data_IF_374677422740
#
_entry.id   IF_374677422740
#
_cell.length_a   1.000
_cell.length_b   1.000
_cell.length_c   1.000
_cell.angle_alpha   90.00
_cell.angle_beta   90.00
_cell.angle_gamma   90.00
#
_symmetry.space_group_name_H-M   'P 1'
#
loop_
_entity.id
_entity.type
_entity.pdbx_description
1 polymer ?
#
# COMPACT_ATOMS: atom_id res chain seq x y z
N UNK A 1 -14.78 6.42 34.57
CA UNK A 1 -14.40 5.28 33.80
C UNK A 1 -16.00 4.42 33.49
N UNK A 2 -16.50 4.33 34.13
CA UNK A 2 -17.77 3.76 34.02
C UNK A 2 -19.11 4.53 32.99
N UNK A 3 -18.89 6.02 33.24
CA UNK A 3 -20.04 6.23 32.15
C UNK A 3 -19.70 6.55 30.72
N UNK A 4 -18.23 6.77 30.73
CA UNK A 4 -18.15 6.15 29.55
C UNK A 4 -18.15 4.85 28.37
N UNK A 5 -18.23 3.87 29.19
CA UNK A 5 -18.57 2.60 29.08
C UNK A 5 -20.81 2.45 29.08
N UNK A 6 -21.18 2.98 29.34
CA UNK A 6 -22.49 2.90 28.95
C UNK A 6 -23.38 4.04 28.16
N UNK A 7 -22.25 5.03 27.58
CA UNK A 7 -22.78 5.91 26.71
C UNK A 7 -22.47 5.02 25.22
N UNK A 8 -21.36 3.97 25.47
CA UNK A 8 -20.74 3.53 23.87
C UNK A 8 -21.97 2.37 23.79
N UNK A 9 -22.56 1.35 24.52
CA UNK A 9 -23.34 0.61 24.50
C UNK A 9 -24.16 0.66 23.73
N UNK A 10 -24.68 2.07 23.44
CA UNK A 10 -25.79 2.19 23.11
C UNK A 10 -25.66 2.39 21.30
N UNK A 11 -24.30 2.85 20.50
CA UNK A 11 -23.99 3.88 19.69
C UNK A 11 -23.34 3.01 18.93
N UNK A 12 -22.92 1.64 19.69
CA UNK A 12 -21.80 1.02 18.69
C UNK A 12 -22.04 0.23 17.31
N UNK A 13 -21.24 0.85 16.19
CA UNK A 13 -21.39 0.42 14.87
C UNK A 13 -20.46 -1.05 15.17
N UNK A 14 -21.01 -2.04 15.53
CA UNK A 14 -20.49 -2.91 15.29
C UNK A 14 -19.31 -3.68 13.66
N UNK A 15 -20.08 -2.89 12.93
CA UNK A 15 -19.75 -3.16 11.52
C UNK A 15 -18.33 -2.14 11.57
N UNK A 16 -18.77 -1.09 11.52
CA UNK A 16 -17.39 0.04 12.04
C UNK A 16 -16.15 -0.14 12.62
N UNK A 17 -16.79 -0.95 14.17
CA UNK A 17 -15.73 -1.20 14.73
C UNK A 17 -14.58 -2.33 14.51
N UNK A 18 -15.03 -3.35 13.89
CA UNK A 18 -14.38 -4.72 13.24
C UNK A 18 -13.85 -4.07 11.96
N UNK A 19 -14.52 -3.32 10.78
CA UNK A 19 -13.56 -2.14 10.13
C UNK A 19 -12.57 -1.42 10.40
N UNK A 20 -12.57 -0.31 11.07
CA UNK A 20 -11.09 0.41 11.92
C UNK A 20 -10.47 -0.72 12.72
N UNK A 21 -10.58 -1.59 13.29
CA UNK A 21 -9.80 -2.12 14.17
C UNK A 21 -8.81 -3.01 13.21
N UNK A 22 -9.75 -3.68 12.02
CA UNK A 22 -8.89 -4.27 11.31
C UNK A 22 -8.15 -3.71 10.69
N UNK A 23 -8.17 -2.26 10.24
CA UNK A 23 -7.58 -1.73 9.11
C UNK A 23 -6.02 -0.75 10.18
N UNK A 24 -6.39 -0.53 11.38
CA UNK A 24 -5.41 -0.20 12.60
C UNK A 24 -4.72 -1.07 12.92
N UNK A 25 -5.06 -2.45 13.34
CA UNK A 25 -4.57 -3.31 14.14
C UNK A 25 -4.00 -4.59 13.21
N UNK A 26 -3.23 -4.60 11.98
CA UNK A 26 -2.38 -5.35 11.76
C UNK A 26 -1.02 -4.81 11.39
N UNK A 27 -0.64 -6.07 11.29
CA UNK A 27 1.21 -5.60 11.17
C UNK A 27 1.58 -5.98 9.96
N UNK A 28 1.89 -4.54 9.48
CA UNK A 28 2.34 -4.13 8.12
C UNK A 28 4.26 -4.76 8.21
N UNK A 29 3.99 -5.17 6.75
CA UNK A 29 5.24 -5.70 6.35
C UNK A 29 6.33 -4.27 6.04
N UNK A 30 7.51 -4.21 6.74
CA UNK A 30 7.92 -2.77 6.55
C UNK A 30 9.11 -3.02 5.54
N UNK A 31 9.77 -4.28 5.41
CA UNK A 31 11.18 -4.38 4.20
C UNK A 31 9.95 -4.24 3.02
N UNK A 32 9.00 -5.08 2.79
CA UNK A 32 8.33 -4.63 1.58
C UNK A 32 7.26 -3.13 1.33
N UNK A 33 7.31 -2.52 2.74
CA UNK A 33 7.02 -0.77 1.92
C UNK A 33 8.25 0.12 1.50
N UNK A 34 9.30 -0.28 2.43
CA UNK A 34 10.65 0.04 1.85
C UNK A 34 11.24 -0.11 1.04
N UNK A 35 10.92 -1.06 0.11
CA UNK A 35 11.69 -1.49 -0.97
C UNK A 35 10.70 -1.34 -2.29
N UNK A 36 8.90 -1.12 -1.67
CA UNK A 36 8.34 -0.14 -2.43
C UNK A 36 8.59 1.09 -3.26
N UNK A 37 8.64 1.31 -1.85
CA UNK A 37 9.08 3.04 -1.95
C UNK A 37 10.72 3.25 -3.06
N UNK A 38 11.65 2.51 -2.76
CA UNK A 38 12.63 2.55 -3.18
C UNK A 38 12.43 2.40 -4.87
N UNK A 39 11.83 1.43 -5.15
CA UNK A 39 11.43 0.75 -6.47
C UNK A 39 11.03 1.80 -7.18
N UNK A 40 9.55 2.24 -6.52
CA UNK A 40 8.94 3.35 -7.13
C UNK A 40 9.81 4.76 -7.22
N UNK A 41 10.49 5.36 -6.15
CA UNK A 41 10.91 6.50 -6.53
C UNK A 41 12.34 6.45 -6.81
N UNK A 42 13.26 5.68 -6.62
CA UNK A 42 14.61 5.74 -6.82
C UNK A 42 14.87 4.84 -8.40
N UNK A 43 14.41 3.61 -8.70
CA UNK A 43 14.67 2.85 -9.88
C UNK A 43 13.90 3.07 -11.08
N UNK A 44 12.34 3.19 -10.94
CA UNK A 44 11.76 3.19 -11.85
C UNK A 44 11.36 4.74 -12.63
N UNK A 45 10.85 5.65 -11.18
CA UNK A 45 10.31 7.17 -11.16
C UNK A 45 11.51 7.74 -11.95
N UNK A 46 12.66 7.87 -11.99
CA UNK A 46 14.07 8.73 -12.22
C UNK A 46 13.86 8.84 -14.04
N UNK A 47 13.28 7.97 -14.74
CA UNK A 47 13.45 7.82 -16.24
C UNK A 47 12.24 7.54 -16.63
N UNK A 48 11.94 8.72 -17.54
CA UNK A 48 10.34 8.50 -18.50
C UNK A 48 10.48 7.64 -19.33
N UNK A 49 11.43 6.71 -20.02
CA UNK A 49 11.96 5.31 -20.60
C UNK A 49 11.25 4.57 -20.07
N UNK A 50 11.50 4.42 -18.57
CA UNK A 50 10.85 3.07 -18.00
C UNK A 50 9.32 2.41 -18.57
N UNK A 51 8.66 4.05 -19.16
CA UNK A 51 7.19 3.56 -19.20
C UNK A 51 7.07 3.62 -20.67
N UNK A 52 5.68 3.07 -21.32
CA UNK A 52 5.31 3.16 -22.70
C UNK A 52 5.03 4.39 -22.86
N UNK A 53 4.81 4.42 -24.35
CA UNK A 53 5.12 5.82 -24.96
C UNK A 53 3.76 6.36 -24.51
N UNK A 54 2.87 6.14 -24.47
CA UNK A 54 1.38 6.59 -24.04
C UNK A 54 1.22 7.37 -22.63
N UNK A 55 2.18 6.69 -22.21
CA UNK A 55 2.63 6.95 -20.53
C UNK A 55 3.43 8.10 -20.33
N UNK A 56 4.34 8.36 -20.87
CA UNK A 56 5.53 9.25 -21.11
C UNK A 56 5.11 10.88 -20.90
N UNK A 57 4.12 10.77 -21.27
CA UNK A 57 3.42 12.23 -21.17
C UNK A 57 2.09 13.03 -20.13
N UNK A 58 2.48 11.77 -19.40
CA UNK A 58 2.35 11.73 -17.78
C UNK A 58 3.06 11.77 -17.01
N UNK A 59 4.12 11.50 -17.21
CA UNK A 59 5.55 11.92 -16.41
C UNK A 59 5.77 12.43 -15.45
N UNK A 60 5.84 12.49 -13.78
CA UNK A 60 6.80 13.46 -13.44
C UNK A 60 7.79 12.88 -12.57
N UNK A 61 8.56 13.94 -12.56
CA UNK A 61 10.10 13.40 -12.31
C UNK A 61 10.09 14.23 -10.62
N UNK A 62 9.54 13.09 -9.83
CA UNK A 62 9.15 13.07 -8.36
C UNK A 62 10.23 13.18 -7.67
N UNK A 63 11.74 12.55 -7.88
CA UNK A 63 12.58 12.40 -7.30
C UNK A 63 13.17 14.07 -7.30
N UNK A 64 13.50 14.44 -8.65
CA UNK A 64 14.01 16.24 -8.51
C UNK A 64 13.22 17.12 -8.10
N UNK A 65 11.84 17.20 -8.43
CA UNK A 65 11.27 17.70 -7.67
C UNK A 65 11.17 17.83 -6.19
N UNK A 66 11.02 16.57 -5.27
CA UNK A 66 11.53 16.52 -3.86
C UNK A 66 12.54 17.61 -3.26
N UNK A 67 13.74 16.66 -3.74
CA UNK A 67 15.16 16.75 -3.86
C UNK A 67 15.24 18.14 -4.04
N UNK A 68 14.79 19.10 -4.83
CA UNK A 68 15.18 20.71 -4.86
C UNK A 68 14.03 21.29 -3.39
N UNK A 69 12.83 20.81 -3.56
CA UNK A 69 12.20 21.22 -2.26
C UNK A 69 12.74 21.08 -0.93
N UNK A 70 12.87 19.86 -0.47
CA UNK A 70 13.51 19.45 0.81
C UNK A 70 14.74 19.57 0.89
N UNK A 71 15.76 19.80 -0.13
CA UNK A 71 17.14 19.37 -0.16
C UNK A 71 17.64 17.52 0.46
N UNK A 72 16.61 16.96 0.32
CA UNK A 72 16.98 15.58 0.31
C UNK A 72 16.05 14.51 -0.65
N UNK A 73 16.62 13.68 -1.16
CA UNK A 73 15.89 12.51 -2.05
C UNK A 73 14.67 11.74 -1.68
N UNK A 74 13.87 11.25 -2.01
CA UNK A 74 13.00 10.74 -1.26
C UNK A 74 13.45 9.05 -0.55
N UNK A 75 14.68 8.74 -1.45
CA UNK A 75 15.29 7.82 -0.83
C UNK A 75 16.14 7.65 0.59
N UNK A 76 17.06 9.38 0.87
CA UNK A 76 17.23 9.30 1.68
C UNK A 76 16.54 10.08 2.83
N UNK A 77 14.70 10.49 2.52
CA UNK A 77 13.90 10.14 3.47
C UNK A 77 13.45 9.00 4.12
N UNK A 78 13.19 8.05 3.05
CA UNK A 78 13.10 6.86 3.81
C UNK A 78 13.72 6.10 4.70
N UNK A 79 15.04 5.90 4.15
CA UNK A 79 16.26 5.49 4.57
C UNK A 79 16.29 6.36 5.97
N UNK A 80 16.35 7.27 6.52
CA UNK A 80 16.72 7.99 7.58
C UNK A 80 15.14 7.81 8.68
N UNK A 81 14.29 7.81 8.37
CA UNK A 81 12.73 7.02 8.39
C UNK A 81 13.01 5.22 9.36
N UNK A 82 13.43 4.70 8.57
CA UNK A 82 13.83 3.10 8.51
C UNK A 82 14.97 3.51 9.71
N UNK A 83 16.10 4.10 9.66
CA UNK A 83 16.92 4.06 11.05
C UNK A 83 16.49 4.72 12.15
N UNK A 84 15.46 5.15 12.36
CA UNK A 84 14.54 5.72 13.07
C UNK A 84 13.59 4.53 14.08
N UNK A 85 13.51 3.29 13.44
CA UNK A 85 12.72 2.53 14.01
C UNK A 85 13.64 1.10 14.61
N UNK A 86 15.02 1.68 14.59
CA UNK A 86 15.95 0.94 15.66
C UNK A 86 15.52 1.13 16.83
N UNK A 87 14.77 2.10 17.08
CA UNK A 87 14.30 2.32 18.73
C UNK A 87 13.22 1.56 19.43
N UNK A 88 12.57 0.90 18.92
CA UNK A 88 11.04 -0.16 18.82
C UNK A 88 11.67 -1.44 18.52
N UNK A 89 12.46 -1.99 17.77
CA UNK A 89 13.13 -3.11 17.32
C UNK A 89 13.94 -3.74 17.70
N UNK A 90 15.29 -2.63 18.27
CA UNK A 90 16.08 -3.44 19.35
C UNK A 90 16.26 -4.45 19.99
N UNK A 91 16.42 -5.98 20.28
CA UNK A 91 16.16 -6.55 21.32
C UNK A 91 16.94 -5.98 22.59
N UNK A 92 17.67 -4.76 22.95
CA UNK A 92 17.52 -4.45 23.99
C UNK A 92 16.47 -3.55 24.53
N UNK A 93 15.85 -4.02 25.46
CA UNK A 93 14.82 -3.21 26.35
C UNK A 93 14.88 -1.66 26.03
N UNK A 94 15.51 -0.54 24.95
CA UNK A 94 15.71 0.49 24.63
C UNK A 94 15.08 1.31 25.47
N UNK A 95 13.59 1.32 25.38
CA UNK A 95 12.69 1.95 25.98
C UNK A 95 12.56 1.85 28.35
N UNK A 96 13.42 1.02 28.23
CA UNK A 96 13.68 0.59 29.97
C UNK A 96 14.91 1.38 30.00
N UNK A 97 16.20 1.71 29.33
CA UNK A 97 17.38 2.51 29.42
C UNK A 97 17.38 3.51 29.11
N UNK A 98 16.99 4.13 27.75
CA UNK A 98 17.06 5.59 27.36
C UNK A 98 16.06 6.17 27.45
N UNK A 99 16.01 7.72 28.07
CA UNK A 99 15.10 8.78 27.67
C UNK A 99 14.71 8.97 26.27
N UNK A 100 13.22 8.43 26.18
CA UNK A 100 12.36 8.59 24.56
C UNK A 100 12.71 10.04 24.80
N UNK A 101 12.72 11.28 25.06
CA UNK A 101 13.24 12.34 24.72
C UNK A 101 14.74 12.29 24.46
N UNK A 102 15.10 12.40 22.58
CA UNK A 102 16.29 12.34 21.98
C UNK A 102 16.57 13.65 21.57
N UNK A 103 18.20 13.25 21.49
CA UNK A 103 18.53 14.34 20.88
C UNK A 103 19.45 14.38 19.99
N UNK A 104 19.15 15.10 18.60
CA UNK A 104 19.74 14.72 16.91
C UNK A 104 20.77 14.66 16.73
N UNK A 105 21.54 15.87 17.80
CA UNK A 105 23.56 15.95 17.92
C UNK A 105 23.83 14.11 18.92
N UNK A 106 23.47 14.11 19.76
CA UNK A 106 23.51 12.78 20.93
C UNK A 106 23.61 11.13 20.09
N UNK A 107 22.31 11.60 19.28
CA UNK A 107 21.94 10.16 18.21
C UNK A 107 22.76 9.85 16.97
N UNK A 108 22.86 10.84 16.37
CA UNK A 108 23.61 11.40 14.64
C UNK A 108 24.50 12.10 14.38
N UNK A 109 25.17 12.34 15.63
CA UNK A 109 26.30 13.37 15.49
C UNK A 109 27.43 13.34 14.86
N UNK A 110 27.52 11.88 14.81
CA UNK A 110 28.57 11.06 14.18
C UNK A 110 28.82 10.45 12.84
N UNK A 111 27.07 10.59 12.54
CA UNK A 111 26.84 10.06 11.09
C UNK A 111 27.12 11.22 9.99
N UNK A 112 27.65 11.19 8.77
CA UNK A 112 27.99 12.37 7.58
C UNK A 112 26.98 13.14 7.34
N UNK A 113 25.46 12.34 7.52
CA UNK A 113 23.92 12.69 7.08
C UNK A 113 23.02 13.40 7.94
N UNK A 114 24.21 13.61 9.20
CA UNK A 114 22.84 13.78 10.52
C UNK A 114 22.58 15.27 9.96
N UNK A 115 22.58 16.38 9.15
CA UNK A 115 22.40 17.84 8.75
C UNK A 115 21.19 17.21 7.78
N UNK A 116 20.74 16.30 7.18
CA UNK A 116 19.77 15.55 6.29
C UNK A 116 18.48 14.97 7.25
N UNK A 117 18.74 14.28 8.16
CA UNK A 117 18.69 13.64 9.17
C UNK A 117 17.62 14.59 10.39
N UNK A 118 18.58 15.87 10.78
CA UNK A 118 17.81 16.65 11.43
C UNK A 118 16.59 17.45 10.29
N UNK A 119 16.94 17.32 8.95
CA UNK A 119 16.06 18.29 8.65
C UNK A 119 14.72 17.04 8.43
N UNK A 120 14.87 16.49 8.13
CA UNK A 120 13.56 14.77 7.74
C UNK A 120 12.68 15.29 9.23
N UNK A 121 13.54 14.72 10.18
CA UNK A 121 13.29 14.85 11.64
C UNK A 121 12.21 16.36 11.56
N UNK A 122 12.78 17.48 11.79
CA UNK A 122 11.88 18.89 11.74
C UNK A 122 10.90 18.90 10.41
N UNK A 123 10.84 18.36 9.32
CA UNK A 123 9.62 18.21 8.66
C UNK A 123 7.86 18.19 9.48
N UNK A 124 8.82 16.29 9.77
CA UNK A 124 7.77 15.54 10.17
C UNK A 124 7.40 15.47 12.04
N UNK A 125 7.97 16.57 12.48
CA UNK A 125 7.47 17.19 13.94
C UNK A 125 6.18 17.86 14.01
N UNK A 126 6.10 18.02 15.40
CA UNK A 126 5.18 19.41 15.97
C UNK A 126 5.38 19.49 16.86
N UNK A 127 5.19 21.02 17.78
CA UNK A 127 5.33 21.14 18.81
C UNK A 127 4.11 20.27 19.98
N UNK A 128 4.55 20.24 21.27
CA UNK A 128 3.54 19.69 22.49
C UNK A 128 2.78 20.86 22.45
N UNK A 129 2.29 22.17 22.12
CA UNK A 129 1.32 23.13 22.22
C UNK A 129 0.44 22.74 20.96
N UNK A 130 0.92 22.10 19.99
CA UNK A 130 -0.09 22.11 18.90
C UNK A 130 -0.47 20.73 19.09
N UNK A 131 -0.16 19.48 20.03
CA UNK A 131 -0.71 18.50 19.57
C UNK A 131 -1.74 18.46 20.99
N UNK A 132 -1.63 19.28 22.12
CA UNK A 132 -2.27 19.84 23.04
C UNK A 132 -3.82 20.34 22.99
N UNK A 133 -3.23 21.33 21.50
CA UNK A 133 -4.49 22.30 21.14
C UNK A 133 -5.60 21.40 20.50
N UNK A 134 -4.98 20.21 19.23
CA UNK A 134 -5.37 19.00 18.32
C UNK A 134 -6.25 18.54 19.44
N UNK A 135 -5.66 17.98 20.56
CA UNK A 135 -6.62 16.79 21.49
C UNK A 135 -6.99 17.16 22.62
N UNK A 136 -7.20 18.30 22.39
CA UNK A 136 -8.42 19.35 23.23
C UNK A 136 -10.03 19.60 22.02
N UNK A 137 -9.58 19.80 20.84
CA UNK A 137 -10.28 19.75 19.73
C UNK A 137 -10.83 18.62 19.09
N UNK A 138 -10.23 17.66 19.22
CA UNK A 138 -10.76 16.41 19.19
C UNK A 138 -11.60 15.71 20.02
N UNK A 139 -11.36 15.85 21.30
CA UNK A 139 -11.62 15.41 22.31
C UNK A 139 -12.81 14.18 22.27
N UNK A 140 -13.94 14.60 22.01
CA UNK A 140 -14.84 13.76 21.53
C UNK A 140 -15.02 12.39 20.25
N UNK A 141 -14.11 12.99 19.49
CA UNK A 141 -13.32 11.60 18.24
C UNK A 141 -12.47 10.75 19.07
N UNK A 142 -12.93 9.76 19.40
CA UNK A 142 -12.28 8.43 19.75
C UNK A 142 -11.12 7.68 19.37
N UNK A 143 -11.71 8.06 18.03
CA UNK A 143 -10.26 7.32 16.99
C UNK A 143 -9.86 8.74 16.01
N UNK A 144 -9.69 9.58 16.26
CA UNK A 144 -9.04 10.51 15.84
C UNK A 144 -7.59 10.89 16.25
N UNK A 145 -6.69 10.03 15.71
CA UNK A 145 -5.11 10.00 15.37
C UNK A 145 -4.74 10.84 14.18
N UNK A 146 -5.30 11.08 13.66
CA UNK A 146 -4.93 11.93 12.13
C UNK A 146 -3.54 12.39 12.41
N UNK A 147 -3.46 13.40 13.81
CA UNK A 147 -2.45 14.46 13.87
C UNK A 147 -0.87 13.49 14.30
N UNK A 148 -1.08 12.49 14.41
CA UNK A 148 0.44 11.66 14.85
C UNK A 148 0.43 10.89 13.84
N UNK A 149 -0.53 10.46 12.88
CA UNK A 149 -0.25 10.05 11.40
C UNK A 149 0.92 10.99 10.31
N UNK A 150 0.05 12.46 10.64
CA UNK A 150 0.27 13.64 10.41
C UNK A 150 1.80 13.89 10.37
N UNK A 151 2.02 14.01 11.44
CA UNK A 151 3.24 14.37 12.04
C UNK A 151 3.46 12.97 13.18
N UNK A 152 4.75 12.62 12.81
CA UNK A 152 5.10 11.40 14.05
C UNK A 152 6.22 11.87 14.74
N UNK A 153 6.27 12.88 15.13
CA UNK A 153 7.78 13.48 16.02
C UNK A 153 6.74 14.47 16.88
N UNK A 154 7.03 14.30 18.10
CA UNK A 154 6.75 15.35 19.03
C UNK A 154 8.34 16.22 19.12
N UNK A 155 8.21 17.58 19.85
CA UNK A 155 8.87 18.29 19.63
C UNK A 155 9.09 19.40 20.45
N UNK A 156 10.03 19.31 22.04
CA UNK A 156 9.51 20.03 22.93
C UNK A 156 11.07 21.41 22.44
N UNK A 157 10.89 22.62 23.60
CA UNK A 157 11.56 23.98 23.36
C UNK A 157 13.01 24.03 23.16
N UNK A 158 13.36 22.84 23.50
CA UNK A 158 14.88 22.64 23.75
C UNK A 158 15.10 21.64 22.00
N UNK A 159 14.60 21.35 21.44
CA UNK A 159 14.49 20.73 20.40
C UNK A 159 15.41 19.12 20.17
N UNK A 160 14.69 18.93 20.97
CA UNK A 160 14.64 17.08 21.48
C UNK A 160 13.69 16.49 21.32
N UNK A 161 13.30 15.53 20.44
CA UNK A 161 11.86 15.17 19.85
C UNK A 161 12.06 13.41 20.61
N UNK A 162 10.54 13.35 20.02
CA UNK A 162 10.59 12.23 20.77
C UNK A 162 9.49 11.36 19.29
N UNK A 163 9.56 9.85 18.88
CA UNK A 163 8.90 9.42 18.39
C UNK A 163 7.86 9.01 18.75
N UNK A 164 6.36 9.11 18.10
CA UNK A 164 5.11 8.41 19.18
C UNK A 164 5.09 7.24 19.43
N UNK A 165 5.18 6.72 17.99
CA UNK A 165 5.27 4.70 17.77
C UNK A 165 5.92 4.60 16.40
N UNK A 166 6.17 3.42 16.61
CA UNK A 166 6.44 2.59 15.13
C UNK A 166 5.26 2.79 14.00
N UNK A 167 3.70 2.68 14.55
CA UNK A 167 2.96 2.54 13.62
C UNK A 167 2.78 4.16 12.75
N UNK A 168 2.87 5.26 13.90
CA UNK A 168 3.19 6.51 13.07
C UNK A 168 4.34 6.46 12.16
N UNK A 169 5.89 6.40 12.14
CA UNK A 169 6.55 6.15 11.52
C UNK A 169 6.40 5.21 10.26
N UNK A 170 5.39 4.26 10.07
CA UNK A 170 5.46 2.90 9.18
C UNK A 170 4.28 4.33 8.20
N UNK A 171 3.52 4.31 8.68
CA UNK A 171 2.84 5.51 7.72
C UNK A 171 3.34 6.74 7.42
N UNK A 172 4.04 7.23 7.87
CA UNK A 172 5.18 8.03 7.29
C UNK A 172 5.92 8.11 6.36
N UNK A 173 6.35 6.52 6.08
CA UNK A 173 7.31 5.94 4.54
C UNK A 173 6.56 6.03 3.58
N UNK A 174 4.96 5.63 3.71
CA UNK A 174 4.18 5.56 2.48
C UNK A 174 3.17 6.47 2.03
N UNK A 175 2.46 6.83 3.50
CA UNK A 175 0.86 7.76 3.16
C UNK A 175 1.39 9.58 3.47
N UNK A 176 2.64 9.27 4.23
CA UNK A 176 3.04 11.01 4.43
C UNK A 176 3.84 11.46 3.26
N UNK A 177 4.95 10.62 2.83
CA UNK A 177 5.70 10.83 1.08
C UNK A 177 4.70 11.14 0.35
N UNK A 178 3.46 10.52 -0.10
CA UNK A 178 2.59 11.07 -0.98
C UNK A 178 2.39 11.98 -1.13
N UNK A 179 1.91 12.60 0.11
CA UNK A 179 1.86 14.32 0.17
C UNK A 179 2.85 15.19 0.21
N UNK A 180 4.17 14.90 0.74
CA UNK A 180 5.25 15.76 0.66
C UNK A 180 5.60 16.19 -1.11
N UNK A 181 5.33 14.70 -2.30
CA UNK A 181 5.40 14.79 -3.48
C UNK A 181 4.27 15.82 -3.82
N UNK A 182 2.83 15.83 -3.23
CA UNK A 182 1.96 16.13 -3.59
C UNK A 182 2.26 17.52 -4.05
N UNK A 183 2.54 18.49 -2.61
CA UNK A 183 3.49 19.97 -2.07
C UNK A 183 4.52 20.45 -2.92
N UNK A 184 4.63 19.08 -3.77
CA UNK A 184 6.54 19.93 -4.57
C UNK A 184 5.65 20.87 -6.33
N UNK A 185 4.45 20.24 -6.13
CA UNK A 185 3.67 20.94 -7.65
C UNK A 185 2.38 21.80 -6.84
N UNK A 186 2.08 22.73 -7.69
CA UNK A 186 1.34 24.18 -7.81
C UNK A 186 -0.15 22.98 -7.39
N UNK A 187 -1.16 23.87 -6.55
CA UNK A 187 -2.19 23.23 -5.63
C UNK A 187 -3.26 23.27 -6.94
N UNK A 188 -3.22 23.91 -7.69
CA UNK A 188 -4.23 23.61 -9.05
C UNK A 188 -3.93 22.76 -10.07
N UNK A 189 -2.65 22.35 -9.75
CA UNK A 189 -2.39 21.32 -11.13
C UNK A 189 -3.10 19.50 -10.18
N UNK A 190 -4.09 19.45 -10.91
CA UNK A 190 -5.17 18.30 -9.92
C UNK A 190 -4.20 16.76 -11.00
N UNK A 191 -3.39 16.96 -11.51
CA UNK A 191 -2.90 15.97 -12.38
C UNK A 191 -1.93 15.54 -11.86
N UNK A 192 -0.70 16.03 -11.10
CA UNK A 192 0.20 15.78 -10.06
C UNK A 192 0.35 14.71 -9.91
N UNK A 193 -0.85 14.34 -9.16
CA UNK A 193 -0.46 12.65 -8.45
C UNK A 193 -0.97 11.38 -9.53
N UNK A 194 -1.38 11.71 -10.89
CA UNK A 194 -2.13 10.38 -11.67
C UNK A 194 -0.97 10.52 -11.90
N UNK A 195 0.09 10.55 -12.03
CA UNK A 195 1.88 9.45 -12.26
C UNK A 195 1.91 8.86 -11.69
N UNK A 196 1.72 9.15 -9.76
CA UNK A 196 1.79 8.07 -8.71
C UNK A 196 1.17 7.14 -8.94
N UNK A 197 0.06 6.70 -9.34
CA UNK A 197 -0.86 5.31 -9.58
C UNK A 197 0.31 5.00 -10.59
N UNK A 198 0.34 5.70 -12.13
CA UNK A 198 1.47 4.71 -12.69
C UNK A 198 2.89 4.43 -12.10
N UNK A 199 3.67 4.66 -11.28
CA UNK A 199 4.69 4.27 -10.26
C UNK A 199 3.80 2.68 -9.98
N UNK A 200 2.68 2.51 -9.37
CA UNK A 200 2.05 1.78 -8.62
C UNK A 200 1.63 0.67 -9.75
N UNK A 201 1.21 0.90 -10.36
CA UNK A 201 0.44 0.19 -11.70
C UNK A 201 1.96 -0.93 -12.19
N UNK A 202 3.48 0.09 -12.63
CA UNK A 202 4.52 -0.41 -12.89
C UNK A 202 4.73 -1.84 -11.78
N UNK A 203 4.77 -1.22 -10.52
CA UNK A 203 5.27 -1.98 -9.72
C UNK A 203 4.86 -3.49 -9.38
N UNK A 204 3.32 -3.44 -9.82
CA UNK A 204 2.69 -4.80 -9.94
C UNK A 204 2.62 -5.35 -10.72
N UNK A 205 2.86 -4.99 -12.13
CA UNK A 205 3.17 -5.42 -13.26
C UNK A 205 4.56 -6.03 -13.50
N UNK A 206 5.68 -5.20 -13.10
CA UNK A 206 7.07 -6.13 -12.47
C UNK A 206 7.34 -6.94 -11.35
N UNK A 207 6.33 -7.15 -10.50
CA UNK A 207 6.11 -7.88 -9.42
C UNK A 207 5.85 -9.26 -10.07
N UNK A 208 4.36 -8.87 -10.76
CA UNK A 208 4.00 -9.88 -11.43
C UNK A 208 4.32 -10.84 -12.57
N UNK A 209 5.35 -10.10 -13.47
CA UNK A 209 6.04 -10.51 -14.88
C UNK A 209 7.33 -11.50 -13.74
N UNK A 210 8.43 -11.00 -12.74
CA UNK A 210 9.18 -11.60 -12.31
C UNK A 210 8.78 -12.58 -11.70
N UNK A 211 7.27 -13.06 -10.91
CA UNK A 211 7.57 -14.38 -10.26
C UNK A 211 6.89 -14.94 -10.88
N UNK A 212 6.56 -14.82 -12.12
CA UNK A 212 5.63 -15.82 -13.01
C UNK A 212 6.92 -16.90 -13.73
N UNK A 213 6.36 -18.26 -13.42
CA UNK A 213 7.70 -19.14 -14.39
C UNK A 213 6.89 -20.08 -14.35
N UNK A 214 7.54 -21.22 -14.61
CA UNK A 214 7.09 -22.34 -14.82
C UNK A 214 5.60 -23.08 -15.63
N UNK A 215 4.75 -23.24 -15.26
CA UNK A 215 3.68 -23.96 -15.69
C UNK A 215 2.47 -22.32 -15.89
N UNK A 216 3.38 -21.03 -15.48
CA UNK A 216 1.99 -20.11 -15.45
C UNK A 216 2.91 -18.81 -16.49
N UNK A 217 1.93 -18.43 -16.96
CA UNK A 217 2.04 -17.68 -18.93
C UNK A 217 1.89 -16.29 -17.99
N UNK A 218 2.53 -15.45 -18.43
CA UNK A 218 2.42 -14.08 -17.91
C UNK A 218 2.36 -13.38 -19.47
N UNK A 219 0.95 -12.38 -19.54
CA UNK A 219 0.49 -11.40 -20.38
C UNK A 219 0.46 -10.21 -20.09
N UNK A 220 1.01 -9.72 -20.97
CA UNK A 220 1.35 -7.69 -20.16
C UNK A 220 0.32 -7.32 -20.68
N UNK A 221 -0.24 -5.63 -20.12
CA UNK A 221 -0.89 -5.03 -20.48
C UNK A 221 -1.78 -4.59 -22.11
N UNK A 222 -2.21 -4.69 -23.01
CA UNK A 222 -2.58 -4.29 -24.16
C UNK A 222 -3.58 -3.34 -24.76
N UNK A 223 -3.20 -2.67 -25.55
CA UNK A 223 -4.03 -1.89 -26.50
C UNK A 223 -5.59 -2.97 -27.31
N UNK A 224 -6.67 -2.56 -26.72
CA UNK A 224 -7.83 -3.27 -27.97
C UNK A 224 -9.06 -2.02 -27.87
N UNK A 225 -9.93 -2.97 -28.81
CA UNK A 225 -11.16 -1.73 -29.28
C UNK A 225 -12.21 -2.16 -29.03
N UNK A 226 -12.83 -1.28 -28.05
CA UNK A 226 -14.15 -0.92 -27.55
C UNK A 226 -15.36 0.26 -28.29
N UNK A 227 -16.40 -0.64 -29.26
CA UNK A 227 -17.18 0.26 -29.65
C UNK A 227 -16.11 1.41 -30.10
N UNK A 228 -15.05 1.34 -31.35
CA UNK A 228 -14.39 2.08 -31.76
C UNK A 228 -13.24 2.98 -31.34
N UNK A 229 -13.15 3.10 -30.23
CA UNK A 229 -12.40 3.45 -29.02
C UNK A 229 -11.56 2.54 -28.83
N UNK A 230 -10.13 3.40 -28.86
CA UNK A 230 -9.00 2.48 -28.05
C UNK A 230 -8.82 2.54 -27.07
N UNK A 231 -8.76 1.40 -25.84
CA UNK A 231 -8.84 1.16 -24.76
C UNK A 231 -7.79 0.38 -24.08
N UNK A 232 -7.06 0.57 -22.77
CA UNK A 232 -6.00 -0.40 -22.24
C UNK A 232 -7.18 -1.91 -21.49
N UNK A 233 -6.26 -2.92 -21.50
CA UNK A 233 -6.65 -3.73 -21.00
C UNK A 233 -6.55 -3.66 -19.48
N UNK A 234 -6.84 -4.85 -18.88
CA UNK A 234 -6.19 -5.22 -17.22
C UNK A 234 -4.85 -4.99 -16.99
N UNK A 235 -4.39 -4.26 -16.37
CA UNK A 235 -2.89 -4.48 -15.74
C UNK A 235 -2.22 -5.22 -15.90
N UNK A 236 -1.89 -6.27 -15.73
CA UNK A 236 -1.78 -7.80 -15.96
C UNK A 236 -2.59 -8.86 -15.79
N UNK A 237 -1.99 -10.04 -16.55
CA UNK A 237 -2.63 -11.55 -16.46
C UNK A 237 -1.53 -12.49 -16.35
N UNK A 238 -2.05 -13.94 -15.69
CA UNK A 238 -1.75 -14.92 -15.64
C UNK A 238 -2.33 -15.92 -15.67
N UNK A 239 -1.96 -17.29 -16.61
CA UNK A 239 -2.37 -18.04 -17.66
C UNK A 239 -1.91 -19.16 -16.65
N UNK A 240 -2.47 -20.16 -16.32
CA UNK A 240 -2.55 -21.84 -15.96
C UNK A 240 -3.46 -22.54 -16.68
N UNK A 241 -2.99 -23.43 -17.86
CA UNK A 241 -4.29 -24.16 -18.61
C UNK A 241 -5.39 -23.35 -19.20
N UNK A 242 -6.90 -23.89 -18.35
CA UNK A 242 -7.90 -23.29 -18.97
C UNK A 242 -8.31 -21.78 -17.57
N UNK A 243 -7.43 -21.50 -16.43
CA UNK A 243 -8.09 -20.78 -15.64
C UNK A 243 -6.50 -19.47 -16.06
N UNK A 244 -7.48 -18.40 -16.19
CA UNK A 244 -6.77 -16.96 -15.97
C UNK A 244 -7.05 -16.12 -14.72
N UNK A 245 -5.62 -15.56 -14.55
CA UNK A 245 -6.04 -14.51 -13.00
C UNK A 245 -5.66 -13.00 -14.02
N UNK A 246 -7.05 -12.49 -14.01
CA UNK A 246 -7.22 -11.21 -14.04
C UNK A 246 -6.72 -10.00 -12.95
N UNK A 247 -5.62 -8.97 -13.31
CA UNK A 247 -5.04 -8.13 -12.23
C UNK A 247 -5.51 -7.11 -12.90
N UNK A 248 -6.26 -5.95 -11.44
CA UNK A 248 -6.66 -4.93 -12.27
C UNK A 248 -6.22 -3.87 -10.90
N UNK A 249 -5.16 -2.85 -10.92
CA UNK A 249 -4.42 -1.99 -10.09
C UNK A 249 -4.94 -1.07 -9.75
N UNK A 250 -5.22 -0.34 -8.92
CA UNK A 250 -5.57 1.39 -8.47
C UNK A 250 -5.13 1.46 -6.89
N UNK A 251 -3.94 2.65 -7.56
CA UNK A 251 -3.05 3.37 -6.22
C UNK A 251 -4.29 3.95 -5.45
N UNK A 252 -5.01 3.56 -5.26
CA UNK A 252 -5.71 3.98 -3.89
C UNK A 252 -5.70 3.33 -2.50
N UNK A 253 -5.60 4.02 -1.49
CA UNK A 253 -5.73 3.63 -0.23
C UNK A 253 -6.94 4.08 0.42
N UNK A 254 -7.24 3.25 1.77
CA UNK A 254 -8.52 4.07 2.66
C UNK A 254 -8.92 5.19 3.19
N UNK A 255 -9.73 5.93 2.81
CA UNK A 255 -9.73 7.23 3.11
C UNK A 255 -10.26 7.18 4.75
N UNK A 256 -8.92 8.22 4.84
CA UNK A 256 -9.19 8.44 6.92
C UNK A 256 -10.37 8.81 7.18
N UNK A 257 -11.04 9.30 6.61
CA UNK A 257 -12.43 9.27 6.98
C UNK A 257 -13.49 8.71 7.22
N UNK A 258 -13.15 7.35 6.45
CA UNK A 258 -13.74 6.27 6.61
C UNK A 258 -13.51 5.53 7.84
N UNK A 259 -12.08 5.52 8.21
CA UNK A 259 -11.33 4.88 9.35
C UNK A 259 -11.76 5.78 10.58
N UNK A 260 -12.24 7.17 10.73
CA UNK A 260 -12.41 7.98 11.93
C UNK A 260 -13.32 7.83 12.06
N UNK A 261 -14.32 8.49 10.79
CA UNK A 261 -16.17 8.86 10.98
C UNK A 261 -17.04 7.75 10.15
N UNK A 262 -16.61 6.77 10.03
CA UNK A 262 -17.53 6.07 8.99
C UNK A 262 -18.27 6.60 8.29
N UNK A 263 -17.89 7.42 7.69
CA UNK A 263 -18.50 8.24 6.49
C UNK A 263 -17.71 7.85 5.02
N UNK A 264 -18.59 7.99 4.42
CA UNK A 264 -18.36 7.19 2.83
C UNK A 264 -17.81 5.84 2.75
N UNK A 265 -18.18 4.83 3.80
CA UNK A 265 -17.96 3.50 3.36
C UNK A 265 -18.09 3.03 2.04
N UNK A 266 -19.53 2.67 1.93
CA UNK A 266 -20.23 2.39 0.05
C UNK A 266 -19.71 2.90 -0.88
N UNK A 267 -18.85 4.06 -0.76
CA UNK A 267 -18.30 4.60 -2.03
C UNK A 267 -16.35 4.60 -1.83
N UNK A 268 -15.77 4.06 -0.83
CA UNK A 268 -14.70 3.70 -0.11
C UNK A 268 -14.69 2.01 -1.13
N UNK A 269 -15.75 1.18 -0.82
CA UNK A 269 -16.13 0.10 -1.17
C UNK A 269 -16.46 -0.22 -2.86
N UNK A 270 -17.09 0.67 -3.15
CA UNK A 270 -17.28 0.84 -4.93
C UNK A 270 -15.83 1.41 -5.79
N UNK A 271 -15.56 2.05 -5.01
CA UNK A 271 -13.62 2.56 -5.76
C UNK A 271 -12.83 1.91 -5.71
N UNK A 272 -13.09 0.64 -4.29
CA UNK A 272 -11.90 -0.06 -4.77
C UNK A 272 -11.92 -1.73 -5.09
N UNK A 273 -12.82 -2.10 -4.58
CA UNK A 273 -13.27 -3.18 -5.21
C UNK A 273 -14.59 -3.53 -6.52
N UNK A 274 -15.79 -2.75 -6.02
CA UNK A 274 -16.67 -3.49 -7.31
C UNK A 274 -16.41 -2.86 -8.57
N UNK A 275 -16.34 -1.38 -8.79
CA UNK A 275 -15.77 -0.98 -9.73
C UNK A 275 -14.61 -1.44 -10.78
N UNK A 276 -13.41 -1.39 -9.63
CA UNK A 276 -12.09 -2.34 -10.54
C UNK A 276 -12.69 -3.64 -11.48
N UNK A 277 -13.34 -4.59 -10.50
CA UNK A 277 -13.60 -5.74 -10.81
C UNK A 277 -14.94 -5.72 -12.37
N UNK A 278 -15.71 -4.75 -12.07
CA UNK A 278 -16.71 -4.76 -13.17
C UNK A 278 -15.57 -3.98 -14.16
N UNK A 279 -15.09 -3.22 -13.97
CA UNK A 279 -13.78 -2.70 -15.22
C UNK A 279 -13.19 -4.27 -16.05
N UNK A 280 -12.14 -4.65 -15.32
CA UNK A 280 -11.81 -5.84 -15.61
C UNK A 280 -12.99 -7.14 -16.12
N UNK A 281 -13.94 -7.58 -15.54
CA UNK A 281 -14.86 -8.26 -16.19
C UNK A 281 -15.37 -8.24 -17.25
N UNK A 282 -15.80 -6.40 -17.74
CA UNK A 282 -16.32 -6.13 -19.02
C UNK A 282 -15.19 -6.00 -19.65
N UNK A 283 -14.08 -5.41 -19.78
CA UNK A 283 -12.82 -5.53 -20.18
C UNK A 283 -12.65 -7.44 -20.91
N UNK A 284 -12.53 -8.16 -20.13
CA UNK A 284 -12.73 -9.68 -20.21
C UNK A 284 -13.99 -9.67 -21.83
N UNK A 285 -15.03 -9.60 -21.23
CA UNK A 285 -16.37 -9.66 -21.70
C UNK A 285 -15.74 -9.57 -23.69
N UNK A 286 -15.04 -8.33 -23.69
CA UNK A 286 -14.76 -7.73 -25.27
C UNK A 286 -13.39 -8.72 -26.01
N UNK A 287 -12.32 -9.10 -24.91
CA UNK A 287 -11.56 -9.99 -25.48
C UNK A 287 -11.18 -11.23 -25.88
N UNK A 288 -11.82 -11.54 -24.75
CA UNK A 288 -11.66 -13.45 -24.61
C UNK A 288 -11.90 -14.03 -25.49
N UNK A 289 -12.78 -13.64 -26.60
CA UNK A 289 -12.99 -14.51 -27.70
C UNK A 289 -11.80 -13.99 -28.82
N UNK A 290 -11.80 -12.80 -29.00
CA UNK A 290 -11.04 -12.58 -30.46
C UNK A 290 -9.11 -12.56 -29.63
N UNK A 291 -8.92 -13.03 -28.46
CA UNK A 291 -7.60 -12.97 -28.39
C UNK A 291 -6.79 -13.93 -28.14
N UNK A 292 -6.29 -14.82 -28.93
CA UNK A 292 -5.46 -16.05 -29.29
C UNK A 292 -4.69 -16.24 -27.48
N UNK A 293 -4.31 -15.48 -26.63
CA UNK A 293 -3.47 -15.53 -25.67
C UNK A 293 -4.78 -16.69 -24.39
N UNK A 294 -6.07 -16.17 -24.66
CA UNK A 294 -7.17 -16.22 -24.19
C UNK A 294 -8.24 -17.58 -24.47
N UNK A 295 -7.95 -17.69 -25.48
CA UNK A 295 -8.25 -19.43 -26.12
C UNK A 295 -8.47 -20.70 -25.51
N UNK A 296 -9.64 -21.36 -25.14
CA UNK A 296 -9.49 -21.98 -24.14
C UNK A 296 -9.86 -21.93 -22.85
N UNK A 297 -9.75 -20.48 -21.64
CA UNK A 297 -10.10 -19.97 -20.84
C UNK A 297 -11.63 -20.73 -20.21
N UNK A 298 -11.45 -20.70 -19.45
CA UNK A 298 -12.82 -21.26 -18.54
C UNK A 298 -13.84 -21.23 -17.73
N UNK A 299 -12.30 -20.61 -16.71
CA UNK A 299 -12.85 -19.88 -15.17
C UNK A 299 -11.74 -18.73 -15.21
N UNK A 300 -12.00 -17.39 -14.89
CA UNK A 300 -11.58 -16.13 -15.14
C UNK A 300 -11.71 -16.05 -13.44
N UNK A 301 -10.85 -15.20 -12.97
CA UNK A 301 -10.01 -14.65 -11.47
C UNK A 301 -9.92 -13.04 -11.30
N UNK A 302 -10.81 -12.58 -11.16
CA UNK A 302 -10.76 -11.34 -10.86
C UNK A 302 -9.43 -10.22 -9.35
N UNK A 303 -8.69 -10.07 -9.50
CA UNK A 303 -8.12 -9.15 -8.38
C UNK A 303 -8.03 -8.15 -9.05
N UNK A 304 -8.75 -6.70 -7.95
CA UNK A 304 -8.86 -5.72 -7.49
C UNK A 304 -7.20 -5.89 -6.91
N UNK A 305 -6.07 -4.67 -7.41
CA UNK A 305 -4.96 -4.91 -6.27
C UNK A 305 -4.81 -3.50 -5.88
N UNK A 306 -4.97 -3.10 -4.60
CA UNK A 306 -5.13 -1.57 -3.84
C UNK A 306 -3.60 -1.72 -3.04
N UNK A 307 -3.91 -0.15 -2.52
CA UNK A 307 -2.84 0.00 -1.41
C UNK A 307 -2.86 -0.89 -0.06
N UNK A 308 -4.16 -0.64 0.58
CA UNK A 308 -4.72 -1.16 1.15
C UNK A 308 -6.17 -2.47 0.94
N UNK A 309 -6.70 -3.33 1.58
CA UNK A 309 -7.50 -3.90 1.21
C UNK A 309 -8.89 -3.72 1.76
N UNK A 310 -10.24 -4.17 1.18
CA UNK A 310 -11.39 -3.97 1.81
C UNK A 310 -11.33 -5.16 3.08
N UNK A 311 -11.19 -5.01 4.44
CA UNK A 311 -10.83 -5.96 5.25
C UNK A 311 -12.75 -6.68 5.00
N UNK A 312 -12.05 -8.39 5.96
CA UNK A 312 -13.27 -9.26 5.24
C UNK A 312 -14.77 -8.93 6.21
N UNK A 313 -15.33 -7.71 6.40
CA UNK A 313 -16.38 -7.62 7.61
C UNK A 313 -17.67 -8.13 6.79
N UNK A 314 -18.60 -9.03 7.12
CA UNK A 314 -19.22 -9.82 6.42
C UNK A 314 -20.32 -9.13 5.75
N UNK A 315 -20.73 -7.93 6.73
CA UNK A 315 -21.75 -7.35 5.59
C UNK A 315 -21.26 -6.46 4.33
N UNK A 316 -20.33 -5.82 4.56
CA UNK A 316 -19.77 -5.00 3.61
C UNK A 316 -19.41 -6.16 2.35
N UNK A 317 -18.73 -7.30 2.54
CA UNK A 317 -18.38 -8.54 2.16
C UNK A 317 -19.51 -8.84 0.66
N UNK A 318 -20.63 -9.07 1.73
CA UNK A 318 -21.95 -9.61 1.31
C UNK A 318 -22.82 -8.74 0.38
N UNK A 319 -23.05 -7.64 0.57
CA UNK A 319 -22.78 -6.50 -0.19
C UNK A 319 -22.46 -6.22 -1.77
N UNK A 320 -21.11 -5.87 -1.56
CA UNK A 320 -19.84 -6.01 -2.45
C UNK A 320 -20.37 -7.32 -3.23
N UNK A 321 -20.61 -8.25 -2.81
CA UNK A 321 -20.33 -9.60 -3.96
C UNK A 321 -21.90 -9.59 -4.65
N UNK A 322 -22.78 -9.03 -3.86
CA UNK A 322 -24.26 -8.99 -4.56
C UNK A 322 -24.25 -8.05 -5.16
N UNK A 323 -23.75 -6.61 -5.32
CA UNK A 323 -23.71 -6.11 -6.49
C UNK A 323 -22.73 -6.13 -7.31
N UNK A 324 -21.67 -6.82 -7.49
CA UNK A 324 -20.54 -7.54 -8.49
C UNK A 324 -21.22 -8.79 -9.12
N UNK A 325 -22.19 -9.17 -8.34
CA UNK A 325 -22.83 -10.75 -9.04
C UNK A 325 -23.59 -10.20 -10.16
N UNK A 326 -24.72 -9.14 -10.20
CA UNK A 326 -25.64 -8.75 -10.54
C UNK A 326 -25.39 -7.94 -11.59
N UNK A 327 -24.00 -7.24 -11.97
CA UNK A 327 -23.07 -6.13 -12.78
C UNK A 327 -22.46 -6.62 -13.53
N UNK A 328 -21.56 -7.71 -13.31
CA UNK A 328 -20.84 -8.55 -14.03
C UNK A 328 -21.08 -8.64 -15.52
N UNK A 329 -21.04 -9.13 -16.77
CA UNK A 329 -21.21 -9.26 -17.85
C UNK A 329 -20.34 -10.62 -18.38
N UNK A 330 -19.30 -11.03 -17.84
CA UNK A 330 -18.10 -12.06 -18.55
C UNK A 330 -18.83 -13.02 -17.78
N UNK A 331 -19.26 -14.13 -18.61
CA UNK A 331 -19.38 -15.76 -18.22
C UNK A 331 -17.91 -16.62 -17.89
N UNK A 332 -17.19 -16.29 -18.00
CA UNK A 332 -15.94 -16.73 -17.81
C UNK A 332 -15.40 -16.27 -16.60
N UNK A 333 -15.94 -15.10 -15.72
CA UNK A 333 -15.40 -14.17 -14.11
C UNK A 333 -16.14 -15.43 -13.66
N UNK A 334 -16.01 -16.01 -12.76
CA UNK A 334 -15.98 -17.20 -11.59
C UNK A 334 -15.69 -16.50 -10.06
N UNK A 335 -14.60 -15.53 -9.80
CA UNK A 335 -14.36 -15.44 -8.73
C UNK A 335 -13.44 -13.90 -8.68
N UNK A 336 -13.82 -13.59 -7.65
CA UNK A 336 -13.69 -12.16 -7.81
C UNK A 336 -12.72 -11.45 -6.21
N UNK A 337 -11.57 -10.77 -6.11
CA UNK A 337 -11.01 -10.54 -4.67
C UNK A 337 -10.88 -8.63 -4.56
N UNK A 338 -10.54 -8.27 -3.58
CA UNK A 338 -9.66 -7.39 -3.48
C UNK A 338 -8.83 -7.30 -2.35
N UNK A 339 -7.47 -7.37 -2.69
CA UNK A 339 -5.96 -7.22 -1.90
C UNK A 339 -5.28 -6.38 -1.84
N UNK A 340 -5.07 -5.92 -1.17
CA UNK A 340 -3.61 -5.16 -0.57
C UNK A 340 -2.65 -5.58 -1.41
N UNK A 341 -1.21 -4.59 -1.11
CA UNK A 341 -0.89 -5.26 -1.86
C UNK A 341 0.33 -6.16 -1.42
N UNK A 342 0.39 -6.17 -0.41
CA UNK A 342 1.04 -7.32 0.51
C UNK A 342 0.84 -8.50 0.45
N UNK A 343 -0.92 -8.74 0.25
CA UNK A 343 -1.85 -9.64 -0.19
C UNK A 343 -1.54 -9.91 -1.13
N UNK A 344 -1.20 -9.28 -2.14
CA UNK A 344 -0.47 -10.07 -3.42
C UNK A 344 0.73 -10.19 -3.84
N UNK A 345 1.89 -9.49 -3.30
CA UNK A 345 3.17 -10.18 -3.05
C UNK A 345 3.38 -11.29 -2.56
N UNK A 346 2.49 -11.85 -1.37
CA UNK A 346 2.04 -13.16 -0.94
C UNK A 346 2.03 -14.08 -1.71
N UNK A 347 0.77 -13.66 -2.35
CA UNK A 347 0.14 -14.93 -3.58
C UNK A 347 1.16 -14.58 -4.52
N UNK A 348 1.90 -13.61 -5.16
CA UNK A 348 2.87 -13.66 -6.06
C UNK A 348 4.56 -14.34 -5.57
N UNK A 349 4.71 -14.88 -4.62
CA UNK A 349 5.21 -15.43 -3.83
C UNK A 349 5.25 -17.13 -3.93
N UNK A 350 3.82 -17.31 -3.41
CA UNK A 350 3.58 -18.40 -3.72
C UNK A 350 3.48 -19.22 -5.14
N UNK A 351 3.30 -18.18 -6.29
CA UNK A 351 3.46 -18.27 -7.17
C UNK A 351 4.19 -18.46 -8.41
N UNK A 352 5.20 -17.82 -7.75
CA UNK A 352 7.33 -18.13 -8.22
C UNK A 352 7.30 -19.56 -7.46
N UNK A 353 7.37 -19.97 -6.27
CA UNK A 353 7.40 -21.05 -5.80
C UNK A 353 5.94 -22.75 -6.11
N UNK A 354 5.62 -21.99 -7.22
CA UNK A 354 4.81 -23.18 -8.25
C UNK A 354 3.58 -23.45 -7.31
N UNK A 355 3.28 -22.73 -6.70
CA UNK A 355 1.95 -23.54 -5.81
C UNK A 355 0.82 -23.26 -6.83
N UNK A 356 -0.49 -24.00 -6.25
CA UNK A 356 -1.47 -23.95 -7.13
C UNK A 356 -2.56 -22.69 -6.82
N UNK A 357 -1.75 -21.53 -7.05
CA UNK A 357 -2.72 -20.09 -6.97
C UNK A 357 -4.33 -19.94 -6.89
N UNK A 358 -4.58 -21.03 -8.10
CA UNK A 358 -6.21 -20.86 -8.52
C UNK A 358 -6.61 -21.62 -7.19
N UNK A 359 -6.50 -23.11 -7.08
CA UNK A 359 -7.05 -23.72 -6.49
C UNK A 359 -6.77 -23.17 -4.98
N UNK A 360 -5.77 -22.28 -4.31
CA UNK A 360 -5.52 -21.26 -3.13
C UNK A 360 -6.94 -20.20 -2.89
N UNK A 361 -6.93 -19.69 -4.36
CA UNK A 361 -7.97 -18.40 -4.41
C UNK A 361 -9.65 -18.91 -4.43
N UNK A 362 -9.52 -20.10 -5.35
CA UNK A 362 -10.77 -21.17 -5.08
C UNK A 362 -11.17 -21.38 -3.65
N UNK A 363 -9.92 -22.15 -3.02
CA UNK A 363 -10.99 -22.48 -1.45
C UNK A 363 -11.25 -21.15 -0.31
N UNK A 364 -10.34 -20.24 -0.64
CA UNK A 364 -10.36 -19.18 -0.12
C UNK A 364 -11.72 -18.16 -0.37
N UNK A 365 -12.03 -18.39 -1.97
CA UNK A 365 -12.92 -17.51 -2.12
C UNK A 365 -14.74 -18.41 -1.58
N UNK A 366 -14.45 -19.92 -1.11
CA UNK A 366 -15.58 -21.07 -0.75
C UNK A 366 -15.55 -20.72 0.83
N UNK A 367 -14.45 -20.23 1.04
CA UNK A 367 -14.37 -20.18 2.80
C UNK A 367 -15.94 -20.22 3.46
N UNK A 368 -16.15 -20.54 4.60
CA UNK A 368 -17.11 -20.17 5.69
C UNK A 368 -16.94 -18.91 6.05
N UNK A 369 -15.74 -18.91 6.61
CA UNK A 369 -15.42 -17.83 7.40
C UNK A 369 -14.31 -16.99 6.53
N UNK A 370 -14.92 -15.74 6.17
CA UNK A 370 -14.21 -14.44 5.94
C UNK A 370 -13.14 -13.83 6.77
N UNK A 371 -11.97 -14.09 6.23
CA UNK A 371 -11.09 -13.34 7.31
C UNK A 371 -10.22 -12.68 6.39
N UNK A 372 -9.08 -12.36 6.71
CA UNK A 372 -8.33 -11.37 5.93
C UNK A 372 -7.43 -12.46 5.03
N UNK A 373 -6.84 -12.56 3.82
CA UNK A 373 -6.27 -12.67 2.89
C UNK A 373 -4.86 -13.67 3.66
N UNK A 374 -4.68 -12.47 4.13
CA UNK A 374 -2.41 -12.32 4.65
C UNK A 374 -3.18 -13.74 5.75
N UNK A 375 -4.11 -13.54 7.00
CA UNK A 375 -3.86 -14.93 8.10
C UNK A 375 -4.13 -16.12 7.22
N UNK A 376 -5.48 -16.05 6.04
CA UNK A 376 -5.22 -17.46 5.93
C UNK A 376 -4.50 -18.20 5.27
N UNK A 377 -3.73 -17.50 4.80
CA UNK A 377 -2.18 -17.73 4.09
C UNK A 377 -1.02 -18.39 5.14
N UNK A 378 -0.98 -17.27 5.96
CA UNK A 378 -0.07 -17.62 7.33
C UNK A 378 -0.37 -18.67 8.01
N UNK A 379 -1.65 -19.13 7.94
CA UNK A 379 -2.10 -20.56 8.89
C UNK A 379 -1.63 -21.93 7.83
N UNK A 380 -1.18 -21.88 6.90
CA UNK A 380 -1.34 -23.15 5.63
C UNK A 380 0.18 -23.05 5.12
N UNK A 381 0.84 -22.15 5.19
CA UNK A 381 2.10 -21.76 4.68
C UNK A 381 3.24 -21.52 5.83
N UNK A 382 4.06 -21.70 6.05
CA UNK A 382 4.95 -21.26 7.33
C UNK A 382 6.34 -20.56 6.88
N UNK A 383 6.29 -20.46 5.57
CA UNK A 383 7.48 -19.75 5.32
C UNK A 383 7.33 -18.88 4.05
N UNK A 384 5.86 -18.09 4.18
CA UNK A 384 5.84 -16.87 3.23
C UNK A 384 6.86 -16.03 3.01
N UNK A 385 7.62 -15.71 2.23
CA UNK A 385 8.88 -14.58 1.78
C UNK A 385 8.91 -13.33 0.76
N UNK A 386 9.28 -12.95 0.65
CA UNK A 386 9.61 -12.15 -0.62
C UNK A 386 10.00 -12.75 -1.82
N UNK A 387 9.47 -12.41 -3.10
CA UNK A 387 9.64 -12.72 -4.40
C UNK A 387 11.41 -12.56 -4.79
N UNK A 388 12.22 -13.81 -5.44
CA UNK A 388 13.46 -13.46 -6.26
C UNK A 388 13.69 -11.78 -6.70
N UNK A 389 12.40 -11.55 -6.77
CA UNK A 389 12.80 -9.77 -7.53
C UNK A 389 12.72 -8.72 -6.40
N UNK A 390 11.68 -9.17 -5.53
CA UNK A 390 11.77 -8.32 -3.54
C UNK A 390 12.67 -8.47 -3.12
N UNK A 391 13.56 -9.70 -3.21
CA UNK A 391 14.58 -9.68 -2.71
C UNK A 391 15.78 -9.21 -3.02
N UNK A 392 16.00 -8.74 -4.58
CA UNK A 392 16.93 -7.97 -5.32
C UNK A 392 16.60 -7.08 -4.72
N UNK A 393 15.64 -5.79 -4.72
CA UNK A 393 15.53 -4.30 -4.83
C UNK A 393 15.87 -4.65 -2.98
N UNK A 394 15.13 -5.14 -2.09
CA UNK A 394 15.49 -5.29 -0.77
C UNK A 394 16.83 -4.86 -0.70
N UNK A 395 17.79 -5.94 -1.15
CA UNK A 395 19.30 -5.79 -0.96
C UNK A 395 19.51 -4.82 -0.97
N UNK A 396 18.87 -4.01 -2.76
CA UNK A 396 19.83 -2.83 -3.27
C UNK A 396 18.96 -1.88 -2.24
N UNK A 397 17.88 -1.54 -1.79
CA UNK A 397 17.41 -0.62 -0.72
C UNK A 397 18.09 -0.57 0.32
N UNK A 398 18.36 -1.74 1.01
CA UNK A 398 18.86 -1.82 2.64
C UNK A 398 20.48 -1.62 2.17
N UNK A 399 20.98 -1.91 1.32
CA UNK A 399 22.67 -1.33 1.28
C UNK A 399 22.36 -0.02 1.14
N UNK A 400 21.66 0.73 0.53
CA UNK A 400 21.81 2.44 0.43
C UNK A 400 21.28 2.96 1.69
N UNK A 401 20.43 2.37 2.30
CA UNK A 401 19.91 2.75 3.64
C UNK A 401 21.33 2.76 4.86
N UNK A 402 21.80 1.60 4.60
CA UNK A 402 23.32 1.02 5.79
C UNK A 402 24.11 2.08 5.62
N UNK A 403 24.46 2.50 3.96
CA UNK A 403 25.33 3.24 3.85
C UNK A 403 25.29 5.41 4.09
N UNK A 404 23.97 5.36 4.45
CA UNK A 404 23.26 6.81 4.86
C UNK A 404 22.85 6.72 5.90
N UNK A 405 22.46 5.56 7.28
CA UNK A 405 22.15 6.08 8.29
C UNK A 405 23.59 4.82 9.22
N UNK A 406 24.41 4.10 8.55
CA UNK A 406 25.47 3.21 9.74
C UNK A 406 26.67 3.20 9.11
N UNK A 407 27.22 4.47 8.20
CA UNK A 407 28.85 4.92 7.94
C UNK A 407 29.90 4.30 8.49
N UNK A 408 29.86 2.90 9.32
CA UNK A 408 30.55 2.08 10.23
C UNK A 408 29.94 0.62 10.96
N UNK A 409 30.01 -0.59 9.85
CA UNK A 409 29.96 -1.13 10.22
C UNK A 409 31.00 -2.17 9.51
#
# INVERSE_FOLDING_TARGET
>A
MEKVNEKHLAELDANHFLYSTYHLNYQRNVAHEFLRMYYMMEVVGRDKNNFDLDIQGEYRDYYTAFAQKYGFTPTQYSSFLFGELITYYSDVNGLICNSMWRNIEEVYGQIKEKELISKVINILSCSIETYKKWAIESENQEWDFSKFFELPFIKDKDGRYISICDITLRNAFFEKIFWLIRECYPQADKSAMAFFGRLFEKYIQDVTEKATNGDYEYIAEFSYKEKKKEKKSSDAYIRKGTNLLVVEVKGFSVLIDCMIKNEQVEKNNEKLFVKPVLQADLCLSVIIEDKTEFFGIEDAYIISVTMDNINAVPDYYNEIHKNIQKRKVCEKTKYYYNFSVEEYEMLMYLLERQYDVFGILRDYYNSKALRPFSNYLQERYEDIGMTDFMEDLYDKASKRMKELVFPRS
#
